data_IF_263292523588
#
_entry.id   IF_263292523588
#
_cell.length_a   1.000
_cell.length_b   1.000
_cell.length_c   1.000
_cell.angle_alpha   90.00
_cell.angle_beta   90.00
_cell.angle_gamma   90.00
#
_symmetry.space_group_name_H-M   'P 1'
#
loop_
_entity.id
_entity.type
_entity.pdbx_description
1 polymer ?
#
# COMPACT_ATOMS: atom_id res chain seq x y z
N UNK A 1 13.11 -11.72 16.22
CA UNK A 1 12.65 -11.03 16.83
C UNK A 1 11.22 -11.62 17.39
N UNK A 2 11.22 -11.64 18.77
CA UNK A 2 10.22 -11.96 19.56
C UNK A 2 9.20 -11.24 19.72
N UNK A 3 8.04 -11.65 18.82
CA UNK A 3 6.97 -10.32 18.15
C UNK A 3 6.26 -10.04 19.60
N UNK A 4 5.64 -8.92 19.94
CA UNK A 4 4.53 -8.91 20.78
C UNK A 4 3.24 -8.91 20.12
N UNK A 5 3.04 -10.09 20.34
CA UNK A 5 1.88 -10.66 19.18
C UNK A 5 0.30 -10.04 19.48
N UNK A 6 -0.10 -9.13 21.02
CA UNK A 6 -0.96 -8.09 20.79
C UNK A 6 -1.06 -7.19 19.61
N UNK A 7 0.53 -6.28 19.58
CA UNK A 7 0.88 -5.56 18.41
C UNK A 7 0.72 -6.03 17.02
N UNK A 8 1.53 -7.04 17.19
CA UNK A 8 1.16 -7.79 15.68
C UNK A 8 -0.13 -7.65 15.19
N UNK A 9 -1.55 -8.35 16.04
CA UNK A 9 -2.68 -8.34 16.14
C UNK A 9 -3.05 -7.05 15.61
N UNK A 10 -2.90 -5.76 16.21
CA UNK A 10 -3.24 -5.09 15.91
C UNK A 10 -2.66 -3.82 14.65
N UNK A 11 -1.35 -4.25 14.17
CA UNK A 11 -0.82 -3.89 12.79
C UNK A 11 -1.64 -4.69 11.76
N UNK A 12 -2.19 -5.95 11.76
CA UNK A 12 -3.12 -6.88 10.95
C UNK A 12 -4.23 -6.06 10.67
N UNK A 13 -4.57 -5.36 11.80
CA UNK A 13 -6.16 -4.85 11.84
C UNK A 13 -5.95 -3.59 11.06
N UNK A 14 -4.85 -2.79 11.06
CA UNK A 14 -4.52 -1.93 9.97
C UNK A 14 -4.22 -1.66 9.24
N UNK A 15 -3.87 -2.79 8.90
CA UNK A 15 -3.35 -3.57 6.93
C UNK A 15 -5.06 -3.88 6.66
N UNK A 16 -5.86 -4.57 7.32
CA UNK A 16 -7.08 -4.84 6.51
C UNK A 16 -7.70 -3.94 6.62
N UNK A 17 -8.08 -2.55 7.76
CA UNK A 17 -8.81 -1.21 7.56
C UNK A 17 -8.37 -0.26 6.20
N UNK A 18 -6.72 -0.58 5.88
CA UNK A 18 -6.29 0.00 4.18
C UNK A 18 -6.33 -0.75 3.12
N UNK A 19 -6.46 -1.99 3.17
CA UNK A 19 -7.29 -2.43 2.01
C UNK A 19 -8.62 -2.55 2.12
N UNK A 20 -9.65 -2.42 2.77
CA UNK A 20 -10.63 -1.96 2.55
C UNK A 20 -11.26 -0.24 2.26
N UNK A 21 -10.07 0.44 2.63
CA UNK A 21 -9.97 1.73 2.10
C UNK A 21 -9.60 2.03 0.17
N UNK A 22 -8.94 1.33 0.29
CA UNK A 22 -8.16 0.96 -1.37
C UNK A 22 -9.23 0.48 -2.15
N UNK A 23 -10.23 -0.85 -1.73
CA UNK A 23 -10.80 -1.52 -2.93
C UNK A 23 -11.83 -0.19 -2.34
N UNK A 24 -12.48 0.38 -1.64
CA UNK A 24 -13.76 1.67 -1.84
C UNK A 24 -12.77 2.87 -2.62
N UNK A 25 -11.68 3.02 -3.23
CA UNK A 25 -11.15 3.92 -3.55
C UNK A 25 -11.04 5.07 -2.67
N UNK A 26 -11.19 4.95 -1.26
CA UNK A 26 -10.77 5.89 -0.46
C UNK A 26 -8.97 6.33 -0.19
N UNK A 27 -8.34 5.57 -0.57
CA UNK A 27 -7.17 5.27 -0.80
C UNK A 27 -6.67 4.73 -2.28
N UNK A 28 -5.62 5.47 -2.69
CA UNK A 28 -5.04 5.07 -3.87
C UNK A 28 -4.46 4.28 -3.98
N UNK A 29 -4.09 3.12 -5.27
CA UNK A 29 -2.95 1.87 -4.62
C UNK A 29 -1.88 1.89 -4.28
N UNK A 30 -1.14 3.39 -5.46
CA UNK A 30 0.15 4.07 -4.56
C UNK A 30 0.83 3.87 -3.26
N UNK A 31 -0.55 5.20 -3.05
CA UNK A 31 -0.19 5.75 -1.38
C UNK A 31 -0.64 4.64 -0.44
N UNK A 32 -1.99 4.24 -1.15
CA UNK A 32 -1.89 2.36 0.01
C UNK A 32 -0.67 1.46 -0.12
N UNK A 33 -0.33 1.35 -1.00
CA UNK A 33 0.90 0.32 -1.15
C UNK A 33 2.40 1.07 -0.06
N UNK A 34 2.62 2.69 -0.02
CA UNK A 34 3.78 2.87 0.91
C UNK A 34 3.43 2.62 2.06
N UNK A 35 2.03 2.98 2.27
CA UNK A 35 0.77 2.85 3.68
C UNK A 35 1.02 1.27 4.63
N UNK A 36 0.53 0.68 3.17
CA UNK A 36 1.01 -1.18 3.70
C UNK A 36 2.46 -1.16 4.27
N UNK A 37 3.78 -0.97 3.59
CA UNK A 37 4.85 -1.40 3.66
C UNK A 37 5.42 -0.37 5.11
N UNK A 38 4.52 0.36 5.68
CA UNK A 38 5.05 0.77 7.09
C UNK A 38 4.94 -0.32 8.07
N UNK A 39 3.97 -0.91 8.22
CA UNK A 39 3.27 -2.08 8.96
C UNK A 39 4.00 -3.89 9.03
N UNK A 40 4.66 -3.87 8.06
CA UNK A 40 5.40 -5.30 7.29
C UNK A 40 6.16 -6.04 8.24
N UNK A 41 7.27 -5.09 8.99
CA UNK A 41 7.90 -5.86 9.68
C UNK A 41 7.63 -5.86 11.30
N UNK A 42 6.35 -5.43 11.65
CA UNK A 42 5.58 -5.36 12.83
C UNK A 42 4.04 -5.87 12.67
N UNK A 43 3.34 -6.78 11.47
CA UNK A 43 2.58 -7.54 11.48
C UNK A 43 2.76 -9.28 12.37
N UNK A 44 4.04 -9.57 12.36
CA UNK A 44 3.79 -11.01 12.91
C UNK A 44 3.84 -11.74 11.10
N UNK A 45 3.77 -10.92 10.24
CA UNK A 45 4.27 -11.73 8.81
C UNK A 45 5.72 -12.17 8.55
N UNK A 46 5.52 -13.09 7.68
CA UNK A 46 7.07 -13.48 7.01
C UNK A 46 7.53 -12.40 5.88
N UNK A 47 8.22 -12.34 5.92
CA UNK A 47 9.11 -11.65 5.10
C UNK A 47 8.54 -11.55 3.81
N UNK A 48 8.46 -12.63 3.14
CA UNK A 48 8.15 -13.37 1.82
C UNK A 48 6.79 -13.36 1.70
N UNK A 49 5.98 -12.84 2.89
CA UNK A 49 4.83 -13.06 2.53
C UNK A 49 3.82 -12.35 1.45
N UNK A 50 3.24 -13.17 0.32
CA UNK A 50 2.76 -12.91 -0.97
C UNK A 50 1.80 -11.91 -1.58
N UNK A 51 1.10 -11.29 -0.34
CA UNK A 51 0.15 -10.20 -0.22
C UNK A 51 0.72 -9.05 -0.09
N UNK A 52 1.91 -8.91 0.70
CA UNK A 52 3.19 -7.80 1.31
C UNK A 52 4.19 -7.83 0.01
N UNK A 53 4.29 -9.03 -1.18
CA UNK A 53 5.59 -8.74 -1.76
C UNK A 53 5.12 -7.65 -3.31
N UNK A 54 3.43 -8.03 -3.10
CA UNK A 54 2.95 -7.19 -4.81
C UNK A 54 3.02 -5.64 -3.96
N UNK A 55 2.38 -5.50 -2.65
CA UNK A 55 3.05 -4.03 -2.38
C UNK A 55 4.14 -3.47 -2.43
N UNK A 56 4.97 -4.19 -1.72
CA UNK A 56 6.50 -4.05 -2.15
C UNK A 56 7.17 -3.81 -3.51
N UNK A 57 6.46 -4.67 -4.34
CA UNK A 57 6.33 -4.30 -5.68
C UNK A 57 5.97 -2.99 -6.30
N UNK A 58 4.82 -2.88 -5.52
CA UNK A 58 4.63 -1.03 -6.01
C UNK A 58 4.94 -0.63 -5.46
N UNK A 59 5.39 -0.37 -4.05
CA UNK A 59 6.26 0.81 -3.43
C UNK A 59 7.35 1.12 -4.24
N UNK A 60 7.90 0.05 -4.12
CA UNK A 60 9.83 0.39 -5.18
C UNK A 60 9.98 1.19 -6.47
N UNK A 61 8.38 1.23 -6.99
CA UNK A 61 8.48 1.66 -8.22
C UNK A 61 8.30 3.51 -7.99
N UNK A 62 7.57 3.57 -7.02
CA UNK A 62 7.25 5.31 -6.64
C UNK A 62 8.30 6.30 -5.92
N UNK A 63 9.79 5.55 -5.85
CA UNK A 63 10.11 6.96 -5.16
C UNK A 63 10.91 8.05 -5.44
N UNK A 64 10.01 8.00 -6.72
CA UNK A 64 10.85 8.97 -7.55
C UNK A 64 9.30 10.03 -7.90
N UNK A 65 8.44 9.75 -7.90
CA UNK A 65 7.39 10.82 -7.49
C UNK A 65 6.87 11.70 -6.54
N UNK A 66 6.29 13.11 -6.78
CA UNK A 66 5.93 13.58 -5.90
C UNK A 66 4.69 13.42 -4.77
N UNK A 67 5.05 13.40 -3.62
CA UNK A 67 4.13 12.92 -2.88
C UNK A 67 3.78 13.89 -1.63
N UNK A 68 2.46 14.42 -1.45
CA UNK A 68 2.66 15.20 0.02
C UNK A 68 2.84 16.63 -0.34
N UNK A 69 3.80 17.34 0.78
CA UNK A 69 4.00 18.77 0.50
C UNK A 69 5.66 19.04 -0.12
N UNK A 70 6.22 18.06 -0.55
CA UNK A 70 6.91 18.25 -1.70
C UNK A 70 6.42 19.08 -2.90
N UNK A 71 4.89 18.27 -3.55
CA UNK A 71 4.45 18.97 -4.88
C UNK A 71 4.47 20.28 -4.73
N UNK A 72 4.57 21.17 -3.84
CA UNK A 72 4.31 22.80 -3.06
C UNK A 72 5.39 23.28 -4.35
N UNK A 73 6.82 22.63 -4.36
CA UNK A 73 8.10 22.76 -4.88
C UNK A 73 8.52 22.03 -6.24
N UNK A 74 7.59 21.50 -6.75
CA UNK A 74 7.99 21.20 -8.19
C UNK A 74 7.33 21.93 -9.10
N UNK A 75 7.58 22.46 -10.38
CA UNK A 75 7.79 23.00 -11.97
C UNK A 75 5.93 22.51 -11.80
N UNK A 76 5.10 23.02 -12.34
CA UNK A 76 3.95 22.89 -12.14
C UNK A 76 3.81 21.49 -13.69
N UNK A 77 4.56 21.93 -14.83
CA UNK A 77 4.45 20.95 -15.78
C UNK A 77 4.79 19.74 -15.33
N UNK A 78 5.81 19.89 -14.71
CA UNK A 78 6.42 18.37 -14.09
C UNK A 78 5.48 17.74 -12.91
N UNK A 79 4.68 18.69 -12.62
CA UNK A 79 4.07 17.91 -11.84
C UNK A 79 2.85 17.29 -12.88
N UNK A 80 2.32 18.20 -13.49
CA UNK A 80 0.82 17.75 -14.71
C UNK A 80 1.54 15.90 -15.07
N UNK A 81 2.84 15.97 -15.46
CA UNK A 81 3.64 14.42 -16.15
C UNK A 81 3.51 13.62 -14.67
N UNK A 82 3.68 13.87 -13.60
CA UNK A 82 4.05 12.94 -12.96
C UNK A 82 2.37 12.59 -12.39
N UNK A 83 1.17 13.32 -12.17
CA UNK A 83 0.25 12.92 -12.09
C UNK A 83 -0.27 12.28 -13.16
N UNK A 84 0.06 12.06 -14.61
CA UNK A 84 -0.17 11.39 -15.56
C UNK A 84 0.34 9.52 -15.15
N UNK A 85 1.23 9.86 -15.25
CA UNK A 85 2.09 8.74 -14.22
C UNK A 85 1.51 7.95 -13.69
N UNK A 86 1.11 8.67 -12.39
CA UNK A 86 0.36 8.34 -11.47
C UNK A 86 -0.85 7.42 -11.53
N UNK A 87 -1.48 7.90 -12.56
CA UNK A 87 -2.68 7.30 -12.83
C UNK A 87 -2.90 6.51 -13.75
N UNK A 88 -1.40 6.45 -14.73
CA UNK A 88 -1.48 5.12 -15.46
C UNK A 88 -0.50 3.78 -14.50
N UNK A 89 0.51 4.53 -13.44
CA UNK A 89 0.56 3.15 -12.71
C UNK A 89 -0.74 2.45 -11.71
N UNK A 90 -1.47 3.58 -11.21
CA UNK A 90 -2.88 3.76 -10.69
C UNK A 90 -3.80 2.27 -11.11
N UNK A 91 -4.06 2.15 -12.53
CA UNK A 91 -4.78 1.48 -13.33
C UNK A 91 -4.04 0.60 -13.39
N UNK A 92 -2.61 0.41 -14.02
CA UNK A 92 -1.55 -0.39 -14.31
C UNK A 92 -1.82 -1.67 -12.59
N UNK A 93 -1.79 -1.07 -11.85
CA UNK A 93 -1.99 -1.99 -10.49
C UNK A 93 -3.33 -2.45 -9.93
N UNK A 94 -4.21 -1.48 -10.16
CA UNK A 94 -5.39 -2.17 -9.96
C UNK A 94 -5.54 -3.55 -9.49
N UNK A 95 -5.76 -4.06 -10.38
CA UNK A 95 -6.10 -5.78 -10.11
C UNK A 95 -5.49 -6.22 -9.23
N UNK A 96 -3.81 -6.52 -9.72
CA UNK A 96 -3.19 -7.18 -8.50
C UNK A 96 -3.07 -7.13 -7.19
N UNK A 97 -3.61 -5.50 -6.73
CA UNK A 97 -3.32 -4.99 -5.80
C UNK A 97 -4.48 -5.66 -4.98
N UNK A 98 -6.08 -5.41 -5.82
CA UNK A 98 -7.00 -5.46 -5.24
C UNK A 98 -7.25 -6.98 -4.78
N UNK A 99 -6.83 -8.17 -5.85
CA UNK A 99 -6.42 -9.25 -5.21
C UNK A 99 -5.97 -9.81 -3.73
N UNK A 100 -4.68 -8.66 -3.50
CA UNK A 100 -3.64 -8.65 -2.14
C UNK A 100 -4.63 -8.15 -1.69
N UNK A 101 -5.41 -6.91 -1.25
CA UNK A 101 -6.66 -6.28 -0.34
C UNK A 101 -7.32 -7.59 0.03
N UNK A 102 -8.46 -8.16 -1.62
CA UNK A 102 -8.96 -9.02 -0.69
C UNK A 102 -8.58 -10.73 0.31
N UNK A 103 -6.98 -10.95 -0.34
CA UNK A 103 -6.61 -11.85 0.33
C UNK A 103 -6.33 -11.37 1.82
N UNK A 104 -5.68 -10.46 1.97
CA UNK A 104 -5.34 -9.82 3.64
C UNK A 104 -6.89 -9.58 4.19
N UNK A 105 -7.74 -9.24 3.43
CA UNK A 105 -9.03 -9.20 4.42
C UNK A 105 -9.41 -10.48 4.65
N UNK A 106 -9.53 -11.25 3.99
CA UNK A 106 -9.98 -12.86 4.14
C UNK A 106 -8.89 -13.61 4.95
N UNK A 107 -8.04 -13.62 5.32
CA UNK A 107 -7.06 -13.88 5.80
C UNK A 107 -6.82 -13.68 7.71
N UNK A 108 -7.51 -12.01 7.72
CA UNK A 108 -7.52 -11.63 9.04
C UNK A 108 -8.72 -11.39 9.34
N UNK A 109 -9.57 -11.41 9.00
CA UNK A 109 -11.22 -11.42 9.06
C UNK A 109 -12.18 -12.47 8.95
N UNK A 110 -11.58 -13.81 8.46
CA UNK A 110 -12.33 -15.25 8.92
C UNK A 110 -12.80 -15.52 10.31
N UNK A 111 -14.37 -15.00 10.66
CA UNK A 111 -14.69 -15.82 11.70
C UNK A 111 -14.03 -16.99 12.37
#
# INVERSE_FOLDING_TARGET
>A
MDRNEPEARRLRDEMVTLARKILRGETGVLPGSAAMMQYRWGAGLHEMDEDLLVFLGIDSQEDHLPSGSARRYWNPDALARADAQIAEAEAFYREVAFAACESLIRRFRTD
#
